data_IF_460796404997
#
_entry.id   IF_460796404997
#
_cell.length_a   1.000
_cell.length_b   1.000
_cell.length_c   1.000
_cell.angle_alpha   90.00
_cell.angle_beta   90.00
_cell.angle_gamma   90.00
#
_symmetry.space_group_name_H-M   'P 1'
#
loop_
_entity.id
_entity.type
_entity.pdbx_description
1 polymer ?
#
# COMPACT_ATOMS: atom_id res chain seq x y z
N UNK A 1 -10.00 11.46 10.47
CA UNK A 1 -8.85 10.46 10.69
C UNK A 1 -7.18 11.53 10.68
N UNK A 2 -6.76 11.73 12.04
CA UNK A 2 -5.59 12.53 11.93
C UNK A 2 -4.65 11.47 11.78
N UNK A 3 -3.75 11.98 11.14
CA UNK A 3 -2.24 11.68 10.44
C UNK A 3 -1.25 11.54 11.61
N UNK A 4 -0.34 10.34 12.28
CA UNK A 4 0.43 10.69 13.22
C UNK A 4 1.29 10.50 12.88
N UNK A 5 2.36 11.80 13.43
CA UNK A 5 3.19 12.21 13.14
C UNK A 5 4.59 10.94 13.52
N UNK A 6 4.88 10.33 12.47
CA UNK A 6 5.97 9.52 13.21
C UNK A 6 7.18 10.11 13.86
N UNK A 7 8.30 9.63 14.36
CA UNK A 7 9.65 10.19 15.28
C UNK A 7 10.03 10.42 14.63
N UNK A 8 11.01 11.19 14.46
CA UNK A 8 12.13 11.89 13.60
C UNK A 8 13.05 11.34 14.22
N UNK A 9 14.60 12.13 14.01
CA UNK A 9 15.93 11.49 14.50
C UNK A 9 16.03 12.18 15.31
N UNK A 10 16.75 12.02 16.66
CA UNK A 10 16.83 12.80 18.17
C UNK A 10 17.32 14.34 17.79
N UNK A 11 18.59 14.67 16.90
CA UNK A 11 18.55 16.02 16.68
C UNK A 11 17.97 16.61 15.83
N UNK A 12 16.94 16.16 15.35
CA UNK A 12 15.21 17.02 14.61
C UNK A 12 14.63 17.63 15.64
N UNK A 13 14.18 16.01 16.55
CA UNK A 13 13.16 16.17 17.74
C UNK A 13 13.75 17.62 18.78
N UNK A 14 14.90 17.24 19.13
CA UNK A 14 15.45 18.42 19.73
C UNK A 14 15.54 20.29 19.26
N UNK A 15 15.39 20.26 18.04
CA UNK A 15 15.76 21.23 17.30
C UNK A 15 13.87 22.26 16.96
N UNK A 16 13.07 20.67 17.04
CA UNK A 16 11.86 21.16 16.81
C UNK A 16 10.87 21.48 17.99
N UNK A 17 11.35 20.82 19.11
CA UNK A 17 11.18 21.56 20.64
C UNK A 17 11.72 22.85 20.76
N UNK A 18 12.68 22.57 20.42
CA UNK A 18 13.29 24.10 20.92
C UNK A 18 12.87 25.33 19.90
N UNK A 19 12.67 25.23 18.57
CA UNK A 19 12.07 26.45 17.59
C UNK A 19 10.51 26.35 18.14
N UNK A 20 9.81 25.31 18.70
CA UNK A 20 7.99 25.13 18.98
C UNK A 20 8.09 26.29 20.42
N UNK A 21 9.34 25.76 21.04
CA UNK A 21 8.91 26.85 22.59
C UNK A 21 9.35 28.44 21.94
N UNK A 22 10.37 28.90 20.96
CA UNK A 22 10.96 29.70 20.53
C UNK A 22 9.30 30.43 20.02
N UNK A 23 8.70 29.34 19.27
CA UNK A 23 7.06 29.88 18.58
C UNK A 23 6.42 29.92 19.27
N UNK A 24 6.21 29.38 20.25
CA UNK A 24 5.24 29.82 21.49
C UNK A 24 5.38 31.28 21.99
N UNK A 25 6.71 31.81 22.65
CA UNK A 25 6.85 33.04 22.75
C UNK A 25 6.71 34.08 22.03
N UNK A 26 7.42 33.79 20.63
CA UNK A 26 7.60 35.22 20.06
C UNK A 26 6.76 35.12 18.47
N UNK A 27 6.61 33.65 18.13
CA UNK A 27 5.90 33.33 16.73
C UNK A 27 6.57 33.63 15.55
N UNK A 28 8.05 33.20 16.14
CA UNK A 28 9.33 33.10 15.12
C UNK A 28 9.06 31.62 14.66
N UNK A 29 9.12 31.73 13.42
CA UNK A 29 9.23 30.32 12.61
C UNK A 29 11.01 30.01 12.56
N UNK A 30 10.90 28.37 13.05
CA UNK A 30 12.22 27.78 12.94
C UNK A 30 13.02 27.83 11.53
N UNK A 31 14.17 28.45 11.45
CA UNK A 31 14.71 28.13 9.85
C UNK A 31 15.54 27.10 9.88
N UNK A 32 14.42 26.05 9.04
CA UNK A 32 14.81 25.32 8.21
C UNK A 32 15.59 24.66 7.91
N UNK A 33 17.04 24.01 8.61
CA UNK A 33 18.38 23.65 8.15
C UNK A 33 17.89 22.19 6.56
N UNK A 34 19.14 22.38 6.01
CA UNK A 34 18.67 20.81 5.16
C UNK A 34 18.89 19.80 5.35
N UNK A 35 19.38 19.67 6.41
CA UNK A 35 19.21 18.24 7.38
C UNK A 35 18.10 17.51 7.76
N UNK A 36 17.80 18.83 8.85
CA UNK A 36 16.09 18.79 9.48
C UNK A 36 15.08 18.07 8.63
N UNK A 37 15.45 19.41 7.32
CA UNK A 37 14.52 19.30 6.12
C UNK A 37 14.01 17.73 5.47
N UNK A 38 15.08 17.36 5.33
CA UNK A 38 15.68 16.16 4.94
C UNK A 38 15.25 14.67 5.52
N UNK A 39 15.36 14.77 6.75
CA UNK A 39 14.84 13.89 8.13
C UNK A 39 13.64 13.60 7.97
N UNK A 40 12.57 14.67 8.22
CA UNK A 40 11.16 14.89 8.15
C UNK A 40 10.80 14.65 7.20
N UNK A 41 11.27 14.67 5.68
CA UNK A 41 10.70 14.26 4.30
C UNK A 41 10.91 12.59 4.49
N UNK A 42 11.81 12.12 4.68
CA UNK A 42 12.63 10.75 4.61
C UNK A 42 11.64 9.94 5.58
N UNK A 43 11.15 10.67 6.98
CA UNK A 43 10.42 9.76 7.61
C UNK A 43 8.87 9.68 7.41
N UNK A 44 8.33 10.89 6.90
CA UNK A 44 7.55 11.31 6.13
C UNK A 44 6.62 10.36 4.94
N UNK A 45 7.44 10.04 3.97
CA UNK A 45 7.89 9.43 3.02
C UNK A 45 7.64 7.84 3.10
N UNK A 46 8.14 7.75 4.46
CA UNK A 46 8.65 6.34 4.46
C UNK A 46 7.11 5.63 5.35
N UNK A 47 6.39 6.25 6.08
CA UNK A 47 5.10 6.29 7.01
C UNK A 47 3.92 6.51 5.75
N UNK A 48 4.29 7.40 5.14
CA UNK A 48 3.19 8.03 3.76
C UNK A 48 3.02 6.22 2.84
N UNK A 49 4.40 5.94 2.30
CA UNK A 49 4.51 4.80 2.07
C UNK A 49 3.32 3.79 2.53
N UNK A 50 4.00 3.58 3.74
CA UNK A 50 3.11 2.24 4.38
C UNK A 50 1.67 2.25 4.52
N UNK A 51 1.10 3.24 4.15
CA UNK A 51 -0.32 3.23 3.95
C UNK A 51 -0.63 3.66 2.65
N UNK A 52 -0.21 3.82 2.14
CA UNK A 52 -0.49 3.92 0.33
C UNK A 52 0.78 4.39 -0.53
N UNK A 53 1.31 3.38 -0.92
CA UNK A 53 2.62 3.81 -2.39
C UNK A 53 1.93 4.92 -3.47
N UNK A 54 0.79 4.92 -3.53
CA UNK A 54 0.37 6.04 -4.79
C UNK A 54 -0.54 7.22 -4.10
N UNK A 55 -0.11 7.70 -3.26
CA UNK A 55 -0.87 8.89 -2.78
C UNK A 55 -1.59 10.14 -3.34
N UNK A 56 -3.05 10.55 -3.57
CA UNK A 56 -3.15 11.56 -4.22
C UNK A 56 -3.13 12.54 -3.37
N UNK A 57 -3.73 13.79 -4.30
CA UNK A 57 -3.07 15.40 -3.52
C UNK A 57 -3.46 15.73 -2.23
N UNK A 58 -4.73 15.12 -1.76
CA UNK A 58 -5.46 15.50 -0.71
C UNK A 58 -4.97 14.38 0.79
N UNK A 59 -4.33 13.44 0.36
CA UNK A 59 -3.42 12.96 1.92
C UNK A 59 -2.22 13.95 2.03
N UNK A 60 -1.55 14.30 0.80
CA UNK A 60 -0.56 15.09 1.40
C UNK A 60 -0.79 16.23 1.64
N UNK A 61 -1.57 16.65 1.74
CA UNK A 61 -2.68 18.21 2.79
C UNK A 61 -2.54 17.43 3.69
N UNK A 62 -3.30 16.45 4.00
CA UNK A 62 -3.10 16.16 5.86
C UNK A 62 -2.43 15.70 6.25
N UNK A 63 -1.33 15.33 5.52
CA UNK A 63 -0.03 14.75 6.45
C UNK A 63 0.73 16.56 6.47
N UNK A 64 0.82 17.37 5.87
CA UNK A 64 1.27 18.70 5.79
C UNK A 64 0.46 19.31 6.94
N UNK A 65 -0.68 18.96 7.11
CA UNK A 65 -1.41 20.12 7.79
C UNK A 65 -1.14 19.26 9.48
N UNK A 66 -1.19 18.32 9.52
CA UNK A 66 -0.70 17.33 10.67
C UNK A 66 0.82 17.61 11.10
N UNK A 67 1.93 17.86 10.19
CA UNK A 67 3.16 17.94 10.62
C UNK A 67 3.25 19.38 11.45
N UNK A 68 2.57 20.63 10.77
CA UNK A 68 2.84 21.83 11.18
C UNK A 68 1.27 22.20 12.25
N UNK A 69 0.51 21.07 12.02
CA UNK A 69 -0.03 21.36 13.58
C UNK A 69 0.71 20.90 15.06
N UNK A 70 1.52 20.03 14.74
CA UNK A 70 2.28 19.00 16.00
C UNK A 70 3.62 20.26 16.23
N UNK A 71 3.93 20.95 14.91
CA UNK A 71 5.20 21.62 15.17
C UNK A 71 4.77 23.36 14.07
N UNK A 72 4.53 23.73 14.91
CA UNK A 72 3.75 25.18 14.35
C UNK A 72 5.33 26.11 14.16
N UNK A 73 6.31 25.88 14.89
CA UNK A 73 7.35 26.45 14.25
C UNK A 73 8.21 26.08 12.63
N UNK A 74 7.17 25.11 11.84
CA UNK A 74 7.68 24.49 10.98
C UNK A 74 6.66 25.34 9.94
N UNK A 75 5.46 26.56 10.15
CA UNK A 75 4.79 27.16 9.37
C UNK A 75 5.73 27.99 8.38
N UNK A 76 5.17 27.79 6.98
CA UNK A 76 5.47 28.62 6.08
C UNK A 76 4.90 30.25 5.89
N UNK A 77 5.43 31.56 5.80
CA UNK A 77 4.95 32.75 5.51
C UNK A 77 4.41 32.73 3.96
N UNK A 78 3.10 32.96 4.21
CA UNK A 78 3.28 34.12 2.83
C UNK A 78 1.99 32.09 2.36
N UNK A 79 1.93 31.24 2.87
CA UNK A 79 1.07 30.05 2.63
C UNK A 79 -0.31 30.51 3.25
N UNK A 80 -1.28 30.24 2.81
CA UNK A 80 -2.89 30.71 3.42
C UNK A 80 -3.09 29.61 4.85
N UNK A 81 -2.47 28.15 4.85
CA UNK A 81 -2.88 27.62 5.87
C UNK A 81 -1.20 27.28 6.36
N UNK A 82 -0.02 27.89 5.72
CA UNK A 82 1.15 27.72 5.94
C UNK A 82 1.91 26.23 6.44
N UNK A 83 1.29 25.49 5.12
CA UNK A 83 1.70 23.99 4.57
C UNK A 83 1.42 23.69 3.22
N UNK A 84 1.58 24.65 3.03
CA UNK A 84 1.56 24.01 1.47
C UNK A 84 2.53 23.76 1.15
N UNK A 85 4.03 24.62 0.91
CA UNK A 85 5.32 24.28 0.57
C UNK A 85 5.72 23.14 1.21
N UNK A 86 5.43 22.29 2.41
CA UNK A 86 5.48 21.33 2.94
C UNK A 86 5.04 19.76 2.27
N UNK A 87 3.38 20.01 1.51
CA UNK A 87 2.72 19.44 1.04
C UNK A 87 3.55 19.36 -0.55
N UNK A 88 3.96 20.49 -0.99
CA UNK A 88 4.81 20.06 -2.17
C UNK A 88 6.07 19.39 -2.19
N UNK A 89 6.82 19.78 -1.08
CA UNK A 89 7.90 18.67 -0.85
C UNK A 89 7.46 17.59 -0.41
N UNK A 90 6.73 17.03 0.16
CA UNK A 90 6.08 15.55 0.47
C UNK A 90 5.63 14.90 -0.90
N UNK A 91 5.50 15.95 -1.83
CA UNK A 91 4.85 15.40 -3.42
C UNK A 91 5.94 14.76 -4.27
N UNK A 92 7.03 15.77 -4.23
CA UNK A 92 8.10 15.32 -4.67
C UNK A 92 8.88 14.42 -3.91
N UNK A 93 9.26 14.02 -2.61
CA UNK A 93 9.67 13.55 -2.18
C UNK A 93 9.10 11.86 -2.05
N UNK A 94 7.88 12.04 -2.04
CA UNK A 94 6.91 10.70 -2.56
C UNK A 94 7.42 9.86 -4.00
N UNK A 95 7.67 10.81 -4.92
CA UNK A 95 7.72 10.60 -6.46
C UNK A 95 9.31 9.84 -6.69
N UNK A 96 10.81 10.87 -5.95
CA UNK A 96 11.77 9.87 -5.45
C UNK A 96 11.68 8.85 -4.93
N UNK A 97 11.24 8.90 -3.72
CA UNK A 97 10.93 7.46 -3.05
C UNK A 97 10.41 6.32 -3.57
N UNK A 98 9.58 6.28 -4.38
CA UNK A 98 9.14 5.19 -4.88
C UNK A 98 9.98 5.01 -6.32
N UNK A 99 10.85 5.88 -6.87
CA UNK A 99 11.67 5.75 -8.13
C UNK A 99 12.81 4.76 -6.95
N UNK A 100 13.11 5.24 -6.07
CA UNK A 100 14.49 4.45 -5.34
C UNK A 100 13.78 2.91 -4.85
N UNK A 101 12.56 3.02 -4.15
CA UNK A 101 12.07 2.08 -4.15
C UNK A 101 11.92 0.86 -5.50
N UNK A 102 11.45 1.28 -6.43
CA UNK A 102 11.93 0.38 -8.11
C UNK A 102 13.23 0.30 -8.36
N UNK A 103 14.25 0.82 -7.80
CA UNK A 103 15.27 0.55 -8.18
C UNK A 103 16.13 -0.52 -7.21
N UNK A 104 16.04 -1.05 -6.03
CA UNK A 104 15.69 -1.57 -5.09
C UNK A 104 15.42 -2.96 -5.24
N UNK A 105 14.13 -3.21 -6.07
CA UNK A 105 13.23 -4.24 -6.78
C UNK A 105 12.13 -3.93 -6.01
N UNK A 106 11.44 -3.47 -5.61
CA UNK A 106 10.20 -3.69 -5.32
C UNK A 106 9.05 -3.90 -5.82
N UNK A 107 8.57 -5.35 -5.90
CA UNK A 107 7.41 -5.63 -7.25
C UNK A 107 6.56 -4.87 -7.51
N UNK A 108 5.82 -4.37 -6.72
CA UNK A 108 4.38 -3.60 -6.58
C UNK A 108 4.75 -2.29 -7.62
N UNK A 109 6.31 -1.35 -7.59
CA UNK A 109 6.60 -0.58 -8.77
C UNK A 109 6.99 -1.08 -9.20
N UNK A 110 7.79 -1.68 -9.63
CA UNK A 110 8.62 -2.90 -10.85
C UNK A 110 7.09 -2.70 -12.02
N UNK A 111 5.58 -3.70 -11.21
CA UNK A 111 4.93 -4.26 -12.59
C UNK A 111 4.51 -2.92 -13.64
N UNK A 112 4.64 -1.45 -13.38
CA UNK A 112 4.28 -0.21 -13.83
C UNK A 112 5.32 0.26 -14.35
N UNK A 113 6.65 -0.41 -14.83
CA UNK A 113 7.71 -0.51 -15.51
C UNK A 113 7.31 -0.53 -17.14
N UNK A 114 8.55 0.52 -17.80
CA UNK A 114 7.98 -0.21 -19.46
C UNK A 114 9.04 -1.19 -20.17
N UNK A 115 9.70 -1.57 -19.25
CA UNK A 115 9.81 -2.96 -19.63
C UNK A 115 8.26 -4.12 -19.32
N UNK A 116 7.76 -4.04 -18.10
CA UNK A 116 6.99 -5.33 -17.89
C UNK A 116 5.49 -4.83 -18.51
N UNK A 117 5.59 -3.39 -19.57
CA UNK A 117 3.99 -3.34 -20.34
C UNK A 117 4.72 -4.38 -21.75
N UNK A 118 3.57 -4.65 -22.35
CA UNK A 118 3.72 -4.83 -23.66
C UNK A 118 3.93 -3.68 -24.12
N UNK A 119 4.44 -4.12 -25.79
CA UNK A 119 5.17 -2.97 -26.64
C UNK A 119 4.05 -2.44 -27.10
N UNK A 120 3.07 -2.84 -27.18
CA UNK A 120 1.64 -1.49 -27.71
C UNK A 120 1.32 -0.77 -26.80
N UNK A 121 1.79 -1.00 -25.55
CA UNK A 121 0.99 -0.26 -24.61
C UNK A 121 2.08 0.50 -23.41
N UNK A 122 3.41 0.81 -24.42
CA UNK A 122 4.58 1.65 -23.76
C UNK A 122 4.28 3.00 -23.22
N UNK A 123 3.32 3.58 -22.56
CA UNK A 123 3.04 5.11 -22.24
C UNK A 123 3.05 5.06 -20.70
N UNK A 124 4.29 5.69 -20.08
CA UNK A 124 4.42 5.09 -18.40
C UNK A 124 3.18 5.77 -17.91
N UNK A 125 2.24 6.56 -18.35
CA UNK A 125 1.06 6.91 -17.53
C UNK A 125 -0.13 5.87 -18.06
N UNK A 126 -0.10 5.23 -19.13
CA UNK A 126 -1.52 4.47 -19.26
C UNK A 126 -1.55 3.28 -18.34
N UNK A 127 -2.70 2.35 -18.28
CA UNK A 127 -2.96 1.31 -17.55
C UNK A 127 -1.90 1.22 -15.88
N UNK A 128 -1.82 2.10 -15.54
CA UNK A 128 -1.02 1.82 -13.92
C UNK A 128 -1.82 1.21 -13.26
N UNK A 129 -0.91 -0.28 -12.96
CA UNK A 129 -1.23 -1.12 -11.55
C UNK A 129 -1.31 -0.16 -10.38
N UNK A 130 -2.41 -0.49 -10.01
CA UNK A 130 -1.81 -0.12 -8.31
C UNK A 130 -3.27 -0.25 -7.43
N UNK A 131 -2.96 -0.34 -6.24
CA UNK A 131 -3.76 -0.92 -5.15
C UNK A 131 -4.78 -0.85 -5.02
N UNK A 132 -6.27 -1.52 -5.00
CA UNK A 132 -7.19 -0.49 -4.56
C UNK A 132 -8.15 -0.78 -3.43
N UNK A 133 -8.82 -0.19 -3.25
CA UNK A 133 -9.92 -0.31 -1.65
C UNK A 133 -8.81 -0.88 -0.93
N UNK A 134 -7.80 -0.17 -0.45
CA UNK A 134 -6.81 -0.77 1.11
C UNK A 134 -6.59 -2.38 0.49
N UNK A 135 -6.46 -2.58 -0.82
CA UNK A 135 -5.62 -3.79 -0.80
C UNK A 135 -4.31 -3.74 -0.24
N UNK A 136 -4.00 -4.50 0.70
CA UNK A 136 -2.89 -4.89 1.59
C UNK A 136 -1.79 -5.95 0.69
N UNK A 137 -2.29 -6.56 0.24
CA UNK A 137 -1.01 -7.25 -0.82
C UNK A 137 -1.32 -7.49 -1.93
N UNK A 138 -1.41 -6.10 -2.84
CA UNK A 138 -2.04 -5.98 -4.44
C UNK A 138 -0.57 -6.46 -5.16
N UNK A 139 0.54 -6.64 -4.71
CA UNK A 139 1.93 -7.16 -5.50
C UNK A 139 2.10 -7.62 -4.72
N UNK A 140 2.39 -8.98 -4.06
CA UNK A 140 3.34 -9.62 -3.29
C UNK A 140 4.58 -10.46 -3.83
N UNK A 141 5.45 -10.14 -3.40
CA UNK A 141 6.59 -11.07 -3.77
C UNK A 141 6.33 -12.90 -3.97
N UNK A 142 7.14 -13.15 -4.36
CA UNK A 142 7.45 -14.71 -4.33
C UNK A 142 8.05 -15.39 -3.36
N UNK A 143 7.55 -16.22 -2.53
CA UNK A 143 8.37 -16.67 -1.07
C UNK A 143 9.95 -17.01 -1.63
N UNK A 144 11.11 -16.99 -0.65
CA UNK A 144 12.53 -17.25 -0.93
C UNK A 144 12.56 -17.93 -1.56
N UNK A 145 13.49 -18.37 -2.51
CA UNK A 145 13.48 -19.94 -3.04
C UNK A 145 12.25 -20.07 -4.09
N UNK A 146 11.69 -19.77 -4.77
CA UNK A 146 10.46 -20.00 -5.12
C UNK A 146 10.04 -19.24 -6.78
N UNK A 147 10.46 -20.00 -8.09
CA UNK A 147 9.99 -18.76 -9.25
C UNK A 147 8.80 -19.29 -9.53
N UNK A 148 8.73 -18.42 -10.57
CA UNK A 148 7.33 -18.88 -11.54
C UNK A 148 6.89 -20.21 -11.94
N UNK A 149 8.12 -21.09 -12.22
CA UNK A 149 7.85 -22.50 -12.88
C UNK A 149 7.89 -23.24 -11.82
N UNK A 150 8.72 -22.71 -10.76
CA UNK A 150 8.41 -24.27 -9.84
C UNK A 150 7.05 -24.02 -9.07
N UNK A 151 6.07 -22.94 -9.14
CA UNK A 151 4.94 -22.54 -8.78
C UNK A 151 4.04 -22.78 -9.60
N UNK A 152 4.44 -22.83 -10.80
CA UNK A 152 3.54 -23.41 -11.93
C UNK A 152 3.29 -24.79 -11.83
N UNK A 153 4.30 -25.18 -11.73
CA UNK A 153 4.52 -26.78 -11.63
C UNK A 153 3.63 -27.53 -10.44
N UNK A 154 3.79 -26.52 -8.84
CA UNK A 154 2.91 -27.18 -7.83
C UNK A 154 1.76 -26.62 -8.40
N UNK A 155 0.76 -25.93 -9.17
CA UNK A 155 -0.24 -25.89 -9.02
C UNK A 155 -0.80 -26.62 -10.00
N UNK A 156 -0.08 -27.27 -10.68
CA UNK A 156 -0.56 -28.52 -11.72
C UNK A 156 -0.78 -29.51 -10.71
N UNK A 157 0.38 -29.86 -9.57
CA UNK A 157 -0.46 -31.24 -8.79
C UNK A 157 -1.63 -30.34 -7.78
N UNK A 158 -1.78 -29.29 -7.60
CA UNK A 158 -2.78 -28.50 -6.47
C UNK A 158 -4.36 -28.97 -7.74
N UNK A 159 -4.45 -29.26 -9.25
CA UNK A 159 -5.36 -29.70 -9.43
C UNK A 159 -6.05 -31.11 -9.12
N UNK A 160 -4.94 -31.77 -9.02
CA UNK A 160 -5.47 -33.82 -8.69
C UNK A 160 -6.06 -33.20 -7.17
N UNK A 161 -5.57 -32.58 -6.45
CA UNK A 161 -5.62 -32.60 -4.55
C UNK A 161 -7.31 -31.87 -4.87
N UNK A 162 -7.83 -31.18 -5.89
CA UNK A 162 -9.30 -30.83 -5.46
C UNK A 162 -9.86 -31.75 -6.10
N UNK A 163 -9.74 -33.07 -6.34
CA UNK A 163 -11.18 -34.12 -6.66
C UNK A 163 -10.69 -34.67 -5.24
N UNK A 164 -9.83 -34.69 -4.17
CA UNK A 164 -9.71 -36.17 -3.59
C UNK A 164 -10.69 -35.54 -2.55
N UNK A 165 -11.30 -36.30 -1.38
CA UNK A 165 -12.62 -36.29 -0.56
C UNK A 165 -11.21 -35.79 0.75
N UNK A 166 -12.60 -35.06 1.50
CA UNK A 166 -11.61 -34.76 2.62
C UNK A 166 -9.87 -33.86 2.96
N UNK A 167 -9.96 -33.64 1.61
CA UNK A 167 -8.64 -33.02 1.31
C UNK A 167 -8.17 -31.12 1.60
N UNK A 168 -8.89 -30.59 2.35
CA UNK A 168 -9.50 -29.39 2.55
C UNK A 168 -7.53 -28.65 3.09
N UNK A 169 -7.29 -29.46 3.95
CA UNK A 169 -6.47 -28.44 5.07
C UNK A 169 -5.33 -28.59 4.08
N UNK A 170 -4.85 -29.89 3.49
CA UNK A 170 -3.81 -29.45 2.00
C UNK A 170 -3.91 -28.63 1.12
N UNK A 171 -5.43 -28.06 0.42
CA UNK A 171 -5.46 -27.31 -0.37
C UNK A 171 -5.37 -25.82 -0.11
N UNK A 172 -5.68 -25.93 1.60
CA UNK A 172 -5.61 -24.94 2.06
C UNK A 172 -4.20 -24.29 2.32
N UNK A 173 -3.04 -25.30 2.75
CA UNK A 173 -1.78 -24.90 2.02
C UNK A 173 -1.51 -25.06 1.19
N UNK A 174 -1.61 -25.56 0.05
CA UNK A 174 -1.14 -25.34 -1.54
C UNK A 174 -1.98 -23.86 -1.81
N UNK A 175 -2.55 -23.33 -1.66
CA UNK A 175 -3.42 -22.36 -1.32
C UNK A 175 -2.63 -21.31 -1.33
N UNK A 176 -2.05 -21.35 -0.08
CA UNK A 176 -1.60 -20.21 0.32
C UNK A 176 -0.21 -19.67 0.10
N UNK A 177 0.40 -20.74 0.35
CA UNK A 177 2.22 -20.33 -0.95
C UNK A 177 1.72 -20.18 -2.40
N UNK A 178 0.33 -20.20 -3.15
CA UNK A 178 0.77 -19.61 -4.20
C UNK A 178 -0.52 -18.91 -4.29
N UNK A 179 -0.61 -18.03 -3.31
CA UNK A 179 -1.03 -15.92 -2.87
C UNK A 179 -0.89 -15.24 -4.29
N UNK A 180 0.94 -15.51 -4.15
CA UNK A 180 1.59 -13.98 -4.41
C UNK A 180 1.60 -14.23 -6.19
N UNK A 181 1.86 -15.86 -6.92
CA UNK A 181 1.54 -16.09 -8.31
C UNK A 181 -0.17 -16.11 -8.81
N UNK A 182 -0.97 -16.29 -8.38
CA UNK A 182 -2.41 -16.09 -8.24
C UNK A 182 -2.47 -14.32 -8.34
N UNK A 183 -2.51 -13.86 -7.26
CA UNK A 183 -2.67 -11.97 -7.39
C UNK A 183 -1.72 -11.44 -8.68
N UNK A 184 -0.54 -11.94 -8.90
CA UNK A 184 0.10 -11.12 -9.94
C UNK A 184 -0.26 -11.89 -10.83
N UNK A 185 -1.16 -13.15 -11.16
CA UNK A 185 -2.05 -13.62 -12.71
C UNK A 185 -2.73 -12.43 -12.50
N UNK A 186 -3.91 -12.53 -11.69
CA UNK A 186 -4.95 -11.19 -11.81
C UNK A 186 -4.50 -10.19 -12.57
N UNK A 187 -3.25 -9.19 -11.08
CA UNK A 187 -2.87 -7.86 -12.02
C UNK A 187 -2.28 -7.75 -13.50
N UNK A 188 -1.88 -8.97 -13.87
CA UNK A 188 -0.79 -8.54 -15.21
C UNK A 188 -1.50 -9.45 -15.99
N UNK A 189 -2.60 -10.19 -15.84
CA UNK A 189 -3.10 -10.86 -17.22
C UNK A 189 -4.62 -10.13 -17.54
N UNK A 190 -5.05 -10.05 -16.11
CA UNK A 190 -6.87 -9.84 -16.09
C UNK A 190 -7.43 -10.61 -16.92
N UNK A 191 -7.28 -12.13 -16.77
CA UNK A 191 -7.87 -13.21 -16.97
C UNK A 191 -9.71 -12.85 -16.97
N UNK A 192 -9.91 -13.72 -17.78
CA UNK A 192 -11.51 -13.78 -17.40
C UNK A 192 -12.19 -14.89 -16.46
N UNK A 193 -12.94 -14.93 -16.13
CA UNK A 193 -13.17 -15.76 -14.76
C UNK A 193 -13.58 -17.13 -15.31
N UNK A 194 -13.75 -17.42 -16.71
CA UNK A 194 -14.02 -19.08 -16.80
C UNK A 194 -12.38 -19.17 -16.79
N UNK A 195 -11.22 -18.55 -17.35
CA UNK A 195 -9.96 -19.26 -17.82
C UNK A 195 -9.24 -19.04 -16.22
N UNK A 196 -9.68 -17.99 -15.20
CA UNK A 196 -8.80 -18.05 -13.96
C UNK A 196 -9.32 -19.25 -13.03
N UNK A 197 -10.89 -19.68 -12.97
CA UNK A 197 -11.48 -20.86 -12.45
C UNK A 197 -11.15 -22.46 -12.87
N UNK A 198 -10.44 -22.13 -14.24
CA UNK A 198 -10.11 -23.30 -14.57
C UNK A 198 -8.81 -23.00 -14.22
N UNK A 199 -7.76 -22.56 -13.98
CA UNK A 199 -6.99 -22.43 -13.50
C UNK A 199 -6.29 -22.95 -12.20
N UNK A 200 -7.46 -22.30 -11.25
CA UNK A 200 -7.46 -22.26 -9.73
C UNK A 200 -8.86 -22.61 -9.50
N UNK A 201 -9.26 -24.09 -9.53
CA UNK A 201 -10.85 -24.36 -9.27
C UNK A 201 -10.93 -24.37 -7.58
N UNK A 202 -10.61 -24.35 -6.74
CA UNK A 202 -9.83 -24.72 -5.19
C UNK A 202 -10.41 -22.81 -5.16
N UNK A 203 -9.72 -21.83 -5.55
CA UNK A 203 -10.52 -20.52 -5.31
C UNK A 203 -12.25 -20.31 -5.27
N UNK A 204 -12.80 -21.45 -6.10
CA UNK A 204 -14.06 -21.13 -5.87
C UNK A 204 -14.68 -22.00 -4.86
N UNK A 205 -14.52 -22.44 -3.84
CA UNK A 205 -14.94 -22.95 -2.86
C UNK A 205 -14.85 -21.94 -1.44
N UNK A 206 -16.16 -22.20 -0.80
CA UNK A 206 -16.22 -20.78 -0.07
C UNK A 206 -14.98 -20.63 1.14
N UNK A 207 -14.45 -21.69 1.33
CA UNK A 207 -13.46 -21.39 2.69
C UNK A 207 -12.05 -20.77 1.63
N UNK A 208 -11.85 -21.17 0.59
CA UNK A 208 -10.83 -20.44 -0.10
C UNK A 208 -10.96 -19.00 -0.64
N UNK A 209 -12.38 -18.46 -0.78
CA UNK A 209 -12.60 -17.57 -0.94
C UNK A 209 -12.35 -16.67 0.23
N UNK A 210 -12.93 -16.92 1.56
CA UNK A 210 -12.74 -16.41 2.31
C UNK A 210 -11.09 -16.12 2.96
N UNK A 211 -10.27 -17.23 2.94
CA UNK A 211 -9.30 -17.33 3.34
C UNK A 211 -7.93 -16.54 1.91
N UNK A 212 -8.30 -16.66 0.46
CA UNK A 212 -7.98 -15.41 -0.34
C UNK A 212 -8.19 -14.26 0.08
N UNK A 213 -9.07 -13.73 0.50
CA UNK A 213 -9.56 -12.27 0.73
C UNK A 213 -9.05 -11.76 1.81
N UNK A 214 -9.09 -12.82 3.09
CA UNK A 214 -8.32 -12.44 3.67
C UNK A 214 -6.22 -12.01 3.61
N UNK A 215 -5.84 -13.12 2.97
CA UNK A 215 -4.18 -12.88 2.82
C UNK A 215 -4.74 -11.25 1.30
N UNK A 216 -5.66 -11.08 1.07
CA UNK A 216 -5.72 -9.89 0.04
C UNK A 216 -5.79 -8.58 0.91
N UNK A 217 -6.81 -8.48 2.15
CA UNK A 217 -7.07 -7.43 2.70
C UNK A 217 -6.28 -7.65 3.87
N UNK A 218 -5.69 -8.38 4.50
CA UNK A 218 -5.57 -8.67 6.01
C UNK A 218 -6.84 -8.47 7.22
N UNK A 219 -7.82 -8.91 6.67
CA UNK A 219 -9.45 -8.41 7.35
C UNK A 219 -10.19 -9.92 7.20
N UNK A 220 -10.55 -10.82 8.35
CA UNK A 220 -11.48 -11.90 7.44
C UNK A 220 -13.06 -11.14 6.87
N UNK A 221 -13.19 -11.87 5.93
CA UNK A 221 -14.43 -11.61 4.88
C UNK A 221 -15.86 -11.73 5.54
N UNK A 222 -16.01 -12.88 6.03
CA UNK A 222 -17.22 -13.11 6.88
C UNK A 222 -17.86 -12.10 7.86
N UNK A 223 -17.03 -12.51 9.17
CA UNK A 223 -17.25 -11.50 10.58
C UNK A 223 -17.27 -10.34 9.86
N UNK A 224 -16.52 -9.59 9.08
CA UNK A 224 -16.23 -8.08 8.96
C UNK A 224 -17.58 -8.11 7.97
N UNK A 225 -17.71 -8.95 7.02
CA UNK A 225 -19.15 -8.38 6.81
C UNK A 225 -20.23 -8.57 7.14
N UNK A 226 -20.41 -9.46 8.16
CA UNK A 226 -22.03 -9.51 8.93
C UNK A 226 -22.11 -8.89 10.13
N UNK A 227 -20.86 -7.76 10.70
CA UNK A 227 -20.51 -6.78 11.35
C UNK A 227 -20.86 -6.10 10.44
N UNK A 228 -20.79 -5.75 9.05
CA UNK A 228 -21.65 -4.11 8.36
C UNK A 228 -23.03 -4.60 8.10
N UNK A 229 -22.98 -5.62 7.85
CA UNK A 229 -24.50 -5.92 7.42
C UNK A 229 -25.45 -5.69 8.94
N UNK A 230 -25.44 -5.89 9.92
CA UNK A 230 -26.03 -5.48 11.07
C UNK A 230 -25.72 -3.46 11.18
N UNK A 231 -25.08 -3.43 11.08
CA UNK A 231 -24.88 -2.01 11.09
C UNK A 231 -25.83 -1.06 10.02
N UNK A 232 -26.29 -1.67 8.65
CA UNK A 232 -26.76 -1.45 7.85
C UNK A 232 -28.27 -2.05 7.40
N UNK A 233 -28.51 -3.10 8.53
CA UNK A 233 -30.00 -3.77 8.24
C UNK A 233 -31.03 -2.84 8.96
N UNK A 234 -30.75 -2.20 9.37
CA UNK A 234 -31.71 -0.67 9.59
C UNK A 234 -32.33 0.07 8.38
N UNK A 235 -31.50 0.16 7.65
CA UNK A 235 -31.61 0.79 6.38
C UNK A 235 -32.05 -0.33 5.12
N UNK A 236 -31.49 -1.13 5.13
CA UNK A 236 -31.96 -1.64 4.08
C UNK A 236 -33.20 -2.67 4.00
N UNK A 237 -34.12 -2.55 5.43
CA UNK A 237 -35.10 -3.00 5.48
C UNK A 237 -36.24 -1.74 5.00
N UNK A 238 -35.86 -0.77 5.27
CA UNK A 238 -36.72 0.77 4.24
C UNK A 238 -36.94 0.20 2.95
#
# INVERSE_FOLDING_TARGET
MEFQIPRFSYDTELQLEKGNSEYQISQKMLNVSSQIKSDILNRLGEDIYQYKAYPEDAHFCIVAEALVKRHPCLKEPGSFNGCYGWKQRLKYKMGNYRTQLKLQGCPELSVNSLKSKATTDAFPAKKVKRPKRAEANFYPSFPVGETLESLEKERLKLLSEVGIRNNERVIADKMARRFAIRRQEVVNQEPSIKVFRDRWPALFQQNEINAEFQRLMTVSLEPKFMAQLDVYTSQLMR
#
